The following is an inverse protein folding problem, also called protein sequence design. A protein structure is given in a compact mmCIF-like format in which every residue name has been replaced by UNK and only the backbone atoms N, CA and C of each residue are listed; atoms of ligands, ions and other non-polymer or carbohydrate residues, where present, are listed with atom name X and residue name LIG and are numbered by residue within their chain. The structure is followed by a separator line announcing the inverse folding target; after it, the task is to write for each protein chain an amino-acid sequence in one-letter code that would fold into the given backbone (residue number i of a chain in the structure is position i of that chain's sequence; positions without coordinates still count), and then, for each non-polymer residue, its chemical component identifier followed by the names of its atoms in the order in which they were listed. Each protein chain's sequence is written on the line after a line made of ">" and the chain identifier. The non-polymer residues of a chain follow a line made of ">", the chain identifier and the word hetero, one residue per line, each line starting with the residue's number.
data_IF_304678253078
#
_entry.id   IF_304678253078
#
_cell.length_a   1.000
_cell.length_b   1.000
_cell.length_c   1.000
_cell.angle_alpha   90.00
_cell.angle_beta   90.00
_cell.angle_gamma   90.00
#
_symmetry.space_group_name_H-M   'P 1'
#
loop_
_entity.id
_entity.type
_entity.pdbx_description
1 polymer ?
#
# COMPACT_ATOMS: atom_id res chain seq x y z
N UNK A 1 -12.10 -13.13 -7.36
CA UNK A 1 -11.69 -11.92 -6.63
C UNK A 1 -12.29 -10.65 -7.00
N UNK A 2 -12.39 -10.17 -6.00
CA UNK A 2 -13.13 -9.12 -5.48
C UNK A 2 -12.75 -7.61 -6.19
N UNK A 3 -13.41 -6.60 -6.67
CA UNK A 3 -13.50 -5.46 -6.97
C UNK A 3 -11.88 -4.57 -5.93
N UNK A 4 -12.25 -4.17 -4.92
CA UNK A 4 -11.00 -3.70 -4.14
C UNK A 4 -9.67 -4.70 -4.04
N UNK A 5 -9.78 -6.00 -4.44
CA UNK A 5 -8.69 -6.98 -4.03
C UNK A 5 -7.66 -6.51 -5.74
N UNK A 6 -8.55 -6.53 -6.54
CA UNK A 6 -7.91 -6.20 -7.79
C UNK A 6 -7.38 -5.07 -7.65
N UNK A 7 -8.79 -3.77 -7.37
CA UNK A 7 -8.00 -2.30 -7.55
C UNK A 7 -6.51 -2.17 -6.54
N UNK A 8 -6.74 -2.77 -5.44
CA UNK A 8 -5.54 -2.83 -4.37
C UNK A 8 -4.22 -3.21 -5.40
N UNK A 9 -4.51 -4.60 -6.16
CA UNK A 9 -3.21 -4.55 -7.23
C UNK A 9 -2.64 -3.75 -8.19
N UNK A 10 -3.78 -3.36 -8.89
CA UNK A 10 -3.45 -2.35 -9.73
C UNK A 10 -2.83 -0.72 -9.41
N UNK A 11 -3.32 -0.50 -8.17
CA UNK A 11 -2.74 0.50 -7.47
C UNK A 11 -1.53 0.40 -6.87
N UNK A 12 -0.97 -0.85 -6.39
CA UNK A 12 0.33 -1.28 -6.06
C UNK A 12 1.27 -0.97 -7.23
N UNK A 13 0.82 -1.84 -8.50
CA UNK A 13 1.28 -1.74 -10.04
C UNK A 13 1.85 -0.65 -10.15
N UNK A 14 0.91 0.92 -10.14
CA UNK A 14 1.36 1.86 -10.22
C UNK A 14 2.13 2.46 -9.30
N UNK A 15 2.00 2.29 -8.08
CA UNK A 15 2.88 3.24 -7.61
C UNK A 15 4.37 2.51 -7.84
N UNK A 16 4.47 0.98 -7.84
CA UNK A 16 5.85 0.81 -8.40
C UNK A 16 5.94 1.14 -9.77
N UNK A 17 5.30 1.18 -10.93
CA UNK A 17 6.21 2.15 -12.39
C UNK A 17 6.37 3.40 -11.30
N UNK A 18 5.70 4.56 -10.67
CA UNK A 18 6.09 5.88 -10.51
C UNK A 18 7.40 5.63 -9.54
N UNK A 19 7.74 5.03 -8.68
CA UNK A 19 8.20 4.94 -8.13
C UNK A 19 9.94 4.48 -8.98
N UNK A 20 9.90 3.12 -9.98
CA UNK A 20 11.16 2.59 -10.31
C UNK A 20 11.42 3.73 -12.17
N UNK A 21 10.53 4.43 -12.83
CA UNK A 21 10.65 5.00 -13.58
C UNK A 21 10.82 6.94 -13.35
N UNK A 22 10.66 6.53 -12.17
CA UNK A 22 10.75 7.99 -11.11
C UNK A 22 9.98 9.45 -12.41
N UNK A 23 8.45 8.37 -12.46
CA UNK A 23 7.47 9.40 -13.25
C UNK A 23 6.29 9.86 -12.16
N UNK A 24 5.54 11.07 -12.36
CA UNK A 24 4.50 11.45 -11.86
C UNK A 24 3.85 10.56 -11.42
N UNK A 25 2.56 10.34 -10.70
CA UNK A 25 1.86 9.11 -10.59
C UNK A 25 0.65 9.71 -11.56
N UNK A 26 0.17 11.02 -11.56
CA UNK A 26 -0.62 11.04 -12.53
C UNK A 26 -0.22 10.98 -14.22
N UNK A 27 1.39 10.62 -14.37
CA UNK A 27 1.75 10.35 -15.89
C UNK A 27 1.17 8.77 -16.07
N UNK A 28 1.78 7.77 -14.81
CA UNK A 28 1.38 6.51 -14.30
C UNK A 28 0.27 6.23 -14.79
N UNK A 29 -0.64 6.75 -14.53
CA UNK A 29 -2.17 6.64 -13.90
C UNK A 29 -2.32 6.79 -15.48
N UNK A 30 -2.19 7.63 -16.10
CA UNK A 30 -2.51 8.07 -17.84
C UNK A 30 -2.03 7.15 -18.40
N UNK A 31 -0.45 6.27 -18.40
CA UNK A 31 -0.30 4.69 -19.09
C UNK A 31 0.04 3.90 -18.99
N UNK A 32 -0.89 3.61 -17.63
CA UNK A 32 -1.42 2.15 -16.96
C UNK A 32 -2.21 1.84 -16.63
N UNK A 33 -3.13 2.64 -15.94
CA UNK A 33 -4.96 2.13 -15.49
C UNK A 33 -5.56 3.26 -16.39
N UNK A 34 -5.33 3.86 -17.27
CA UNK A 34 -6.38 4.98 -17.25
C UNK A 34 -7.68 3.69 -18.68
N UNK A 35 -6.53 2.69 -19.31
CA UNK A 35 -7.47 1.90 -20.39
C UNK A 35 -6.93 0.63 -20.14
N UNK A 36 -7.02 0.40 -18.98
CA UNK A 36 -6.70 -0.88 -18.55
C UNK A 36 -8.15 -1.65 -19.06
N UNK A 37 -7.48 -3.16 -19.02
CA UNK A 37 -9.06 -3.81 -19.57
C UNK A 37 -10.25 -3.99 -18.69
N UNK A 38 -9.90 -3.37 -17.08
CA UNK A 38 -10.66 -3.57 -16.17
C UNK A 38 -12.01 -3.04 -16.09
N UNK A 39 -12.95 -3.31 -15.24
CA UNK A 39 -14.70 -2.45 -15.04
C UNK A 39 -13.74 -0.98 -14.52
N UNK A 40 -14.65 -0.31 -15.28
CA UNK A 40 -14.35 0.87 -14.67
C UNK A 40 -14.51 1.62 -13.53
N UNK A 41 -15.49 1.14 -12.55
CA UNK A 41 -15.31 1.32 -11.17
C UNK A 41 -14.25 0.63 -10.25
N UNK A 42 -13.78 -0.80 -10.82
CA UNK A 42 -12.72 -0.89 -10.03
C UNK A 42 -11.13 0.07 -10.78
N UNK A 43 -11.54 0.44 -11.97
CA UNK A 43 -10.41 1.42 -12.05
C UNK A 43 -10.22 2.83 -11.72
N UNK A 44 -11.24 3.18 -11.22
CA UNK A 44 -11.55 4.69 -10.57
C UNK A 44 -10.94 4.39 -8.94
N UNK A 45 -11.61 3.16 -8.50
CA UNK A 45 -10.97 2.79 -7.11
C UNK A 45 -9.69 3.24 -7.22
N UNK A 46 -8.95 2.08 -7.56
CA UNK A 46 -7.41 2.16 -8.17
C UNK A 46 -6.82 3.27 -8.11
N UNK A 47 -7.45 4.02 -9.26
CA UNK A 47 -6.76 5.36 -9.59
C UNK A 47 -6.74 6.63 -8.32
N UNK A 48 -8.18 6.33 -7.45
CA UNK A 48 -7.87 7.38 -6.63
C UNK A 48 -7.47 7.00 -5.46
N UNK A 49 -7.15 5.26 -5.28
CA UNK A 49 -5.98 4.62 -4.08
C UNK A 49 -4.60 5.59 -4.06
N UNK A 50 -4.16 4.87 -5.73
CA UNK A 50 -2.79 5.18 -5.56
C UNK A 50 -2.63 6.72 -5.76
N UNK A 51 -2.99 7.48 -6.45
CA UNK A 51 -2.90 9.13 -6.52
C UNK A 51 -2.62 9.73 -5.26
N UNK A 52 -4.18 8.94 -3.87
CA UNK A 52 -3.63 9.66 -2.34
C UNK A 52 -3.05 9.07 -1.92
N UNK A 53 -2.28 7.42 -2.23
CA UNK A 53 -1.80 7.10 -1.44
C UNK A 53 0.05 7.23 -1.66
N UNK A 54 0.04 7.93 -3.13
CA UNK A 54 1.01 8.79 -3.85
C UNK A 54 1.70 10.22 -3.02
N UNK A 55 0.34 10.81 -2.46
CA UNK A 55 0.58 12.42 -2.50
C UNK A 55 1.01 11.89 -0.28
N UNK A 56 0.37 11.00 0.12
CA UNK A 56 0.78 10.64 1.76
C UNK A 56 1.84 9.85 2.05
N UNK A 57 2.78 9.43 0.78
CA UNK A 57 3.71 8.90 0.71
C UNK A 57 5.14 9.37 1.93
N UNK A 58 5.71 10.71 2.01
CA UNK A 58 5.97 10.73 2.87
C UNK A 58 5.78 10.65 4.24
N UNK A 59 4.56 10.65 4.47
CA UNK A 59 3.98 10.39 6.00
C UNK A 59 4.10 8.99 6.10
N UNK A 60 3.54 7.88 5.53
CA UNK A 60 3.80 6.52 5.51
C UNK A 60 5.37 5.81 5.46
N UNK A 61 6.50 6.74 4.43
CA UNK A 61 7.47 6.05 4.50
C UNK A 61 8.17 6.55 5.84
N UNK A 62 8.15 7.74 6.78
CA UNK A 62 8.66 7.48 8.26
C UNK A 62 7.94 6.66 9.62
N UNK A 63 6.49 6.27 9.13
CA UNK A 63 5.92 5.31 9.62
C UNK A 63 7.03 4.13 9.40
N UNK A 64 6.81 3.62 7.90
CA UNK A 64 7.44 2.42 7.57
C UNK A 64 9.54 2.64 8.24
N UNK A 65 9.79 3.73 8.26
CA UNK A 65 11.34 3.95 8.98
C UNK A 65 11.06 3.83 9.98
N UNK A 66 10.01 3.67 10.72
CA UNK A 66 9.97 3.81 12.57
C UNK A 66 9.63 1.82 12.66
N UNK A 67 9.23 1.45 11.80
CA UNK A 67 8.72 -0.08 12.22
C UNK A 67 9.59 -1.07 11.66
N UNK A 68 10.71 -0.48 10.54
CA UNK A 68 11.76 -1.29 10.19
C UNK A 68 12.62 -1.41 10.04
N UNK A 69 12.88 -2.06 11.59
CA UNK A 69 14.20 -1.80 12.69
C UNK A 69 15.34 -2.47 11.95
N UNK A 70 16.22 -2.08 11.25
CA UNK A 70 17.76 -2.86 11.27
C UNK A 70 17.70 -2.42 9.65
N UNK A 71 16.69 -2.18 8.98
CA UNK A 71 16.45 -1.50 7.26
C UNK A 71 16.08 -0.07 6.81
N UNK A 72 17.10 0.16 5.77
CA UNK A 72 16.72 1.59 5.91
C UNK A 72 15.56 1.41 4.63
N UNK A 73 14.93 2.92 4.38
CA UNK A 73 14.02 2.39 3.96
C UNK A 73 14.50 2.06 1.84
N UNK A 74 15.65 3.20 1.74
CA UNK A 74 15.99 3.00 0.48
C UNK A 74 16.52 1.22 0.05
N UNK A 75 16.80 0.33 1.07
CA UNK A 75 16.76 -1.15 0.83
C UNK A 75 15.88 -1.96 0.32
N UNK A 76 14.63 -1.27 1.04
CA UNK A 76 13.25 -2.09 0.89
C UNK A 76 13.17 -2.06 -0.38
N UNK A 77 12.30 -3.38 -1.09
CA UNK A 77 11.94 -4.00 -2.64
C UNK A 77 11.37 -2.82 -2.77
N UNK A 78 10.57 -2.50 -4.11
CA UNK A 78 9.95 -1.19 -3.98
C UNK A 78 8.30 -1.69 -4.13
N UNK A 79 8.47 -3.37 -4.76
CA UNK A 79 6.87 -3.47 -4.06
C UNK A 79 6.89 -3.65 -2.79
N UNK A 80 7.15 -4.22 -1.91
CA UNK A 80 7.42 -4.46 -0.49
C UNK A 80 7.04 -2.52 -0.15
N UNK A 81 7.85 -1.72 -0.55
CA UNK A 81 7.54 -0.27 -0.11
C UNK A 81 6.29 0.07 -0.38
N UNK A 82 5.92 -0.58 -1.72
CA UNK A 82 4.27 0.25 -2.31
C UNK A 82 3.31 -0.18 -1.45
N UNK A 83 3.33 -1.74 -1.45
CA UNK A 83 2.78 -2.00 -0.65
C UNK A 83 2.52 -1.91 1.03
N UNK A 84 3.37 -1.69 1.58
CA UNK A 84 3.32 -1.20 3.04
C UNK A 84 2.90 0.72 2.78
N UNK A 85 3.21 1.58 1.59
CA UNK A 85 2.54 2.57 1.88
C UNK A 85 1.05 2.56 1.22
N UNK A 86 0.74 1.79 0.76
CA UNK A 86 -0.99 1.29 0.60
C UNK A 86 -1.81 0.93 1.32
N UNK A 87 -0.80 0.14 2.62
CA UNK A 87 -1.90 -0.72 3.74
C UNK A 87 -1.92 0.58 4.85
N UNK A 88 -1.09 1.33 4.86
CA UNK A 88 -0.81 2.57 6.11
C UNK A 88 -1.52 3.42 5.30
N UNK A 89 -1.85 3.85 4.47
CA UNK A 89 -2.83 4.83 3.96
C UNK A 89 -4.29 4.37 4.31
N UNK A 90 -4.96 3.16 3.69
CA UNK A 90 -5.83 2.69 4.33
C UNK A 90 -6.41 2.57 5.64
N UNK A 91 -5.15 2.29 6.36
CA UNK A 91 -4.93 2.07 7.45
C UNK A 91 -5.42 3.62 8.64
N UNK A 92 -5.04 4.72 8.08
CA UNK A 92 -4.88 6.12 8.37
C UNK A 92 -6.05 6.73 7.95
N UNK A 93 -6.43 6.73 7.35
CA UNK A 93 -7.82 7.44 6.11
C UNK A 93 -8.98 6.84 5.60
N UNK A 94 -8.63 5.62 5.59
CA UNK A 94 -10.04 4.75 4.98
C UNK A 94 -10.94 4.08 6.16
N UNK A 95 -12.02 3.56 6.04
CA UNK A 95 -12.64 3.24 7.29
C UNK A 95 -12.65 1.40 6.63
N UNK A 96 -11.74 1.14 5.76
CA UNK A 96 -11.61 -0.10 5.89
C UNK A 96 -10.73 -1.18 7.07
N UNK A 97 -11.48 -2.40 7.55
CA UNK A 97 -11.06 -2.80 8.62
C UNK A 97 -10.08 -3.41 8.63
N UNK A 98 -9.30 -3.08 9.41
CA UNK A 98 -7.32 -3.52 10.49
C UNK A 98 -7.27 -5.00 9.27
N UNK A 99 -8.12 -5.94 9.65
CA UNK A 99 -7.49 -6.97 9.55
C UNK A 99 -7.70 -8.04 8.04
N UNK A 100 -8.91 -6.75 7.12
CA UNK A 100 -9.39 -6.62 5.73
C UNK A 100 -7.83 -5.91 4.90
N UNK A 101 -7.21 -4.93 5.33
CA UNK A 101 -5.97 -4.10 4.83
C UNK A 101 -5.28 -5.16 4.92
N UNK A 102 -4.87 -5.70 6.32
CA UNK A 102 -3.64 -6.86 6.25
C UNK A 102 -3.72 -7.84 5.46
N UNK A 103 -4.91 -8.42 5.84
CA UNK A 103 -4.70 -9.89 5.10
C UNK A 103 -4.60 -9.51 2.96
N UNK A 104 -5.23 -8.82 2.73
CA UNK A 104 -5.33 -8.29 1.47
C UNK A 104 -4.05 -7.63 0.63
N UNK A 105 -3.29 -7.12 1.79
CA UNK A 105 -2.22 -6.35 1.40
C UNK A 105 -0.63 -8.05 1.35
N UNK A 106 -0.87 -8.53 2.59
CA UNK A 106 -0.04 -10.20 2.63
C UNK A 106 -0.46 -10.72 1.08
N UNK A 107 -1.88 -11.08 0.83
CA UNK A 107 -2.00 -12.17 0.05
C UNK A 107 -1.17 -11.08 -1.50
N UNK A 108 -1.64 -9.98 -1.68
CA UNK A 108 -0.29 -9.81 -2.87
C UNK A 108 0.79 -9.64 -2.93
N UNK A 109 1.58 -9.68 -1.37
CA UNK A 109 2.83 -9.80 -1.33
C UNK A 109 3.14 -11.01 -1.61
N UNK A 110 2.49 -12.12 -1.42
CA UNK A 110 2.69 -13.74 -1.59
C UNK A 110 2.86 -13.88 -3.19
N UNK A 111 1.95 -13.09 -3.90
CA UNK A 111 2.14 -13.09 -5.33
C UNK A 111 3.08 -12.20 -6.22
N UNK A 112 3.28 -11.18 -5.93
CA UNK A 112 3.92 -10.43 -6.32
C UNK A 112 5.65 -9.91 -5.91
N UNK A 113 5.93 -10.55 -4.49
CA UNK A 113 7.00 -10.25 -3.72
C UNK A 113 7.91 -11.00 -3.35
N UNK A 114 8.92 -11.01 -2.85
CA UNK A 114 9.59 -11.87 -2.68
C UNK A 114 9.33 -13.52 -1.33
N UNK A 115 9.74 -14.31 -1.00
CA UNK A 115 9.28 -15.40 0.13
C UNK A 115 8.76 -14.92 1.25
N UNK A 116 9.89 -13.30 1.70
CA UNK A 116 10.07 -13.54 2.89
C UNK A 116 9.30 -12.11 3.20
N UNK A 117 8.72 -11.52 2.22
CA UNK A 117 8.11 -10.12 2.11
C UNK A 117 6.70 -10.05 2.96
N UNK A 118 6.02 -11.51 2.94
CA UNK A 118 4.68 -11.71 3.89
C UNK A 118 4.71 -11.17 5.01
N UNK A 119 6.04 -12.06 5.73
CA UNK A 119 6.51 -12.15 7.05
C UNK A 119 6.50 -10.63 7.58
N UNK A 120 7.91 -9.82 6.69
CA UNK A 120 8.62 -8.54 7.19
C UNK A 120 7.06 -7.64 6.72
N UNK A 121 6.60 -7.82 5.60
CA UNK A 121 5.34 -6.84 5.95
C UNK A 121 4.41 -7.20 6.95
N UNK A 122 4.09 -8.15 7.39
CA UNK A 122 3.04 -8.55 8.27
C UNK A 122 3.91 -7.83 9.53
N UNK A 123 4.83 -8.07 10.21
CA UNK A 123 5.92 -7.66 11.20
C UNK A 123 5.29 -5.99 11.37
N UNK A 124 5.74 -5.69 10.13
CA UNK A 124 5.46 -3.85 10.02
C UNK A 124 4.53 -3.44 10.58
N UNK A 125 3.58 -3.61 9.90
CA UNK A 125 2.34 -3.48 9.87
C UNK A 125 1.14 -3.85 11.14
N UNK A 126 1.41 -5.02 11.44
CA UNK A 126 1.23 -5.72 13.03
C UNK A 126 1.53 -4.46 14.14
N UNK A 127 2.81 -4.08 14.05
CA UNK A 127 3.82 -3.19 15.28
C UNK A 127 2.77 -1.82 14.89
N UNK A 128 2.59 -1.16 13.64
CA UNK A 128 2.42 0.46 13.67
C UNK A 128 0.31 0.03 13.63
N UNK A 129 0.19 -1.42 13.30
CA UNK A 129 -1.61 -0.98 13.42
C UNK A 129 -1.94 -1.15 15.37
N UNK A 130 -0.77 -1.99 16.18
CA UNK A 130 -1.00 -1.94 17.36
C UNK A 130 -0.52 -0.93 17.99
N UNK A 131 0.29 0.37 17.79
CA UNK A 131 0.30 1.00 17.77
C UNK A 131 -0.56 2.01 18.29
N UNK A 132 -1.61 2.37 17.05
CA UNK A 132 -2.18 3.16 16.53
C UNK A 132 -3.36 2.61 17.21
N UNK A 133 -4.08 1.12 17.55
CA UNK A 133 -5.22 1.14 18.43
C UNK A 133 -4.75 1.46 19.63
N UNK A 134 -3.46 1.34 20.54
CA UNK A 134 -3.51 1.93 21.60
C UNK A 134 -3.65 3.02 21.86
N UNK A 135 -2.91 4.28 20.91
CA UNK A 135 -3.50 5.52 20.82
C UNK A 135 -4.96 5.81 20.87
N UNK A 136 -5.65 4.78 19.83
CA UNK A 136 -7.00 5.05 19.96
C UNK A 136 -7.96 4.62 20.69
N UNK A 137 -7.33 3.73 21.29
CA UNK A 137 -8.49 3.38 22.67
C UNK A 137 -8.86 3.96 23.83
N UNK A 138 -7.82 4.65 24.20
CA UNK A 138 -8.11 5.27 25.53
C UNK A 138 -9.81 6.07 25.78
N UNK A 139 -9.98 6.57 24.05
CA UNK A 139 -10.99 7.12 24.10
C UNK A 139 -12.26 6.93 24.96
N UNK A 140 -12.31 5.67 25.54
CA UNK A 140 -13.82 4.71 25.64
C UNK A 140 -13.54 5.09 27.77
#
# INVERSE_FOLDING_TARGET
>A
MGKRSTGRKLAMQALYQAEIRQLPIDDVIHLFLEESPYLENTREWAIELARQTWQTRAESDEIIQKYSIGWDLERLNIIDKSLLRLAIHEIRYMDTPLSVVLNEIIEISKRYSTDDSPKFINGILGNYAKDECSQASPKN
#
